data_IF_935170142714
#
_entry.id   IF_935170142714
#
_cell.length_a   1.000
_cell.length_b   1.000
_cell.length_c   1.000
_cell.angle_alpha   90.00
_cell.angle_beta   90.00
_cell.angle_gamma   90.00
#
_symmetry.space_group_name_H-M   'P 1'
#
loop_
_entity.id
_entity.type
_entity.pdbx_description
1 polymer ?
#
# COMPACT_ATOMS: atom_id res chain seq x y z
N UNK A 1 -5.91 0.35 -13.95
CA UNK A 1 -5.92 -0.74 -14.72
C UNK A 1 -7.36 -1.97 -14.58
N UNK A 2 -7.78 -2.39 -14.39
CA UNK A 2 -9.39 -3.46 -14.54
C UNK A 2 -10.21 -1.99 -14.07
N UNK A 3 -10.20 -1.26 -13.13
CA UNK A 3 -11.03 -0.27 -12.19
C UNK A 3 -11.55 0.50 -14.01
N UNK A 4 -10.95 0.25 -15.13
CA UNK A 4 -11.16 1.65 -16.15
C UNK A 4 -12.31 0.86 -16.98
N UNK A 5 -12.29 -0.54 -16.31
CA UNK A 5 -13.11 -1.47 -17.11
C UNK A 5 -14.54 -1.73 -17.19
N UNK A 6 -15.41 -0.61 -17.65
CA UNK A 6 -17.10 -0.91 -17.47
C UNK A 6 -17.69 -2.14 -17.09
N UNK A 7 -17.41 -2.98 -18.18
CA UNK A 7 -18.01 -4.22 -17.97
C UNK A 7 -17.42 -5.22 -16.66
N UNK A 8 -16.26 -5.35 -16.85
CA UNK A 8 -16.02 -5.77 -15.40
C UNK A 8 -16.29 -5.17 -14.15
N UNK A 9 -16.88 -3.73 -13.91
CA UNK A 9 -17.10 -2.90 -12.76
C UNK A 9 -18.60 -2.95 -12.87
N UNK A 10 -19.88 -3.21 -13.71
CA UNK A 10 -21.11 -3.27 -13.94
C UNK A 10 -20.94 -5.04 -12.93
N UNK A 11 -20.40 -5.89 -13.71
CA UNK A 11 -20.38 -7.43 -13.25
C UNK A 11 -20.24 -7.16 -11.83
N UNK A 12 -19.22 -6.46 -11.35
CA UNK A 12 -18.88 -6.59 -9.91
C UNK A 12 -20.07 -6.10 -9.05
N UNK A 13 -20.49 -4.44 -9.27
CA UNK A 13 -21.99 -4.29 -8.93
C UNK A 13 -23.15 -5.19 -8.79
N UNK A 14 -23.50 -6.08 -9.91
CA UNK A 14 -24.11 -6.84 -10.17
C UNK A 14 -23.90 -8.19 -9.27
N UNK A 15 -22.84 -8.72 -9.06
CA UNK A 15 -22.93 -9.85 -7.90
C UNK A 15 -22.82 -9.04 -6.47
N UNK A 16 -22.44 -8.04 -5.93
CA UNK A 16 -22.33 -7.89 -4.75
C UNK A 16 -23.25 -6.71 -4.20
N UNK A 17 -24.65 -6.93 -4.62
CA UNK A 17 -25.89 -6.31 -3.54
C UNK A 17 -26.00 -5.86 -2.69
N UNK A 18 -26.04 -4.99 -2.27
CA UNK A 18 -25.75 -4.21 -0.46
C UNK A 18 -24.26 -3.53 -0.56
N UNK A 19 -23.34 -4.15 -1.24
CA UNK A 19 -22.14 -3.35 -1.53
C UNK A 19 -22.00 -1.85 -1.70
N UNK A 20 -21.68 -1.19 -1.86
CA UNK A 20 -20.77 -0.07 -2.65
C UNK A 20 -19.92 -0.35 -3.15
N UNK A 21 -19.56 0.14 -4.43
CA UNK A 21 -18.44 -0.37 -5.15
C UNK A 21 -17.85 0.96 -5.60
N UNK A 22 -16.87 1.47 -4.93
CA UNK A 22 -16.14 3.11 -4.86
C UNK A 22 -15.15 2.36 -5.79
N UNK A 23 -14.30 3.75 -6.36
CA UNK A 23 -13.11 3.18 -7.02
C UNK A 23 -11.87 4.25 -5.54
N UNK A 24 -10.45 3.84 -6.75
CA UNK A 24 -10.00 4.33 -5.17
C UNK A 24 -9.40 6.02 -5.47
N UNK A 25 -9.80 6.02 -6.50
CA UNK A 25 -9.63 7.72 -7.11
C UNK A 25 -10.41 8.83 -5.80
N UNK A 26 -11.60 7.93 -5.75
CA UNK A 26 -12.86 8.68 -4.60
C UNK A 26 -12.70 8.47 -3.36
N UNK A 27 -11.70 7.62 -2.95
CA UNK A 27 -10.90 7.68 -1.75
C UNK A 27 -9.29 8.33 -1.80
N UNK A 28 -9.20 9.45 -2.59
CA UNK A 28 -7.93 9.89 -2.61
C UNK A 28 -6.50 9.20 -3.18
N UNK A 29 -6.54 8.00 -3.63
CA UNK A 29 -5.82 7.29 -3.98
C UNK A 29 -5.86 6.76 -5.22
N UNK A 30 -4.83 7.53 -6.65
CA UNK A 30 -5.59 7.24 -7.91
C UNK A 30 -5.60 5.81 -7.96
N UNK A 31 -6.45 5.30 -8.86
CA UNK A 31 -6.38 3.94 -9.46
C UNK A 31 -4.91 3.60 -9.89
N UNK A 32 -4.34 4.31 -10.89
CA UNK A 32 -3.56 3.95 -11.29
C UNK A 32 -1.98 4.16 -10.87
N UNK A 33 -2.15 4.81 -9.90
CA UNK A 33 -0.76 5.20 -8.80
C UNK A 33 -1.14 4.62 -7.87
N UNK A 34 -2.15 3.63 -7.13
CA UNK A 34 -2.26 3.35 -5.92
C UNK A 34 -0.93 2.12 -5.31
N UNK A 35 -0.49 1.52 -6.52
CA UNK A 35 0.80 0.59 -6.26
C UNK A 35 2.08 1.28 -6.12
N UNK A 36 2.09 2.20 -7.05
CA UNK A 36 3.46 3.06 -6.54
C UNK A 36 3.87 3.42 -5.36
N UNK A 37 2.38 3.99 -5.02
CA UNK A 37 2.29 4.78 -3.21
C UNK A 37 2.14 3.60 -2.93
N UNK A 38 1.84 2.32 -2.80
CA UNK A 38 2.15 1.37 -1.56
C UNK A 38 3.84 0.86 -1.94
N UNK A 39 4.55 0.74 -3.04
CA UNK A 39 5.75 1.17 -2.63
C UNK A 39 6.80 1.74 -2.48
N UNK A 40 6.12 3.37 -1.94
CA UNK A 40 6.49 4.56 -1.11
C UNK A 40 6.69 4.42 -0.02
N UNK A 41 5.45 3.20 0.28
CA UNK A 41 4.96 3.15 1.93
C UNK A 41 5.61 2.55 2.12
N UNK A 42 6.15 0.86 1.48
CA UNK A 42 6.59 -0.20 2.16
C UNK A 42 8.76 0.66 2.12
N UNK A 43 8.86 1.44 1.23
CA UNK A 43 10.68 1.61 1.31
C UNK A 43 10.47 2.88 2.48
N UNK A 44 9.63 3.59 3.02
CA UNK A 44 8.95 5.02 3.97
C UNK A 44 9.27 3.34 5.24
N UNK A 45 8.42 2.64 5.55
CA UNK A 45 8.57 2.08 6.76
C UNK A 45 9.98 1.03 6.12
N UNK A 46 10.74 0.45 5.61
CA UNK A 46 12.22 -0.27 6.05
C UNK A 46 13.03 0.94 6.55
N UNK A 47 13.11 1.92 5.75
CA UNK A 47 13.87 3.12 6.33
C UNK A 47 13.56 3.23 8.22
N UNK A 48 12.32 3.25 8.51
CA UNK A 48 12.18 3.42 9.84
C UNK A 48 12.20 2.25 10.62
N UNK A 49 12.16 1.03 10.36
CA UNK A 49 12.09 -0.55 10.82
C UNK A 49 10.95 -1.03 11.22
N UNK A 50 9.46 -0.39 10.51
CA UNK A 50 8.31 -1.10 10.73
C UNK A 50 8.25 -2.08 10.02
N UNK A 51 7.45 -3.18 10.37
CA UNK A 51 6.90 -4.34 9.27
C UNK A 51 5.77 -3.24 8.28
N UNK A 52 5.67 -3.89 6.87
CA UNK A 52 4.79 -3.53 6.06
C UNK A 52 3.48 -4.25 5.85
N UNK A 53 3.40 -5.40 6.59
CA UNK A 53 2.39 -6.43 6.62
C UNK A 53 1.40 -6.68 7.88
N UNK A 54 0.28 -6.63 7.11
CA UNK A 54 -0.70 -6.88 7.83
C UNK A 54 -0.74 -8.49 8.47
N UNK A 55 -1.04 -9.13 9.83
CA UNK A 55 -1.33 -10.37 10.31
C UNK A 55 -2.34 -10.90 9.79
N UNK A 56 -2.09 -12.07 8.78
CA UNK A 56 -2.43 -13.22 8.09
C UNK A 56 -2.83 -12.56 6.42
N UNK A 57 -2.13 -11.50 5.91
CA UNK A 57 -2.27 -11.30 4.91
C UNK A 57 -1.61 -11.63 3.77
N UNK A 58 -0.30 -12.68 4.51
CA UNK A 58 0.81 -12.98 3.58
C UNK A 58 0.72 -14.57 4.25
N UNK A 59 0.30 -15.13 4.95
CA UNK A 59 0.42 -15.77 5.63
C UNK A 59 1.85 -16.60 6.75
N UNK A 60 2.77 -15.56 6.28
CA UNK A 60 3.87 -15.55 7.37
C UNK A 60 3.74 -15.98 8.76
N UNK A 61 4.11 -16.46 9.42
CA UNK A 61 4.31 -16.25 10.88
C UNK A 61 4.53 -15.36 11.92
N UNK A 62 5.54 -14.27 11.21
CA UNK A 62 5.28 -13.26 12.19
C UNK A 62 5.46 -11.96 11.22
N UNK A 63 5.12 -10.67 11.65
CA UNK A 63 5.70 -9.54 10.71
C UNK A 63 6.89 -8.69 10.37
N UNK A 64 7.21 -8.62 9.33
CA UNK A 64 8.56 -8.90 9.25
C UNK A 64 8.88 -7.19 8.30
N UNK A 65 10.02 -6.46 8.41
CA UNK A 65 10.77 -5.34 7.48
C UNK A 65 10.47 -5.90 6.05
N UNK A 66 10.46 -5.37 4.95
CA UNK A 66 10.40 -5.60 3.82
C UNK A 66 11.62 -4.97 2.83
N UNK A 67 11.92 -5.37 2.19
CA UNK A 67 12.49 -4.99 1.21
C UNK A 67 14.30 -5.07 1.41
N UNK A 68 15.07 -4.68 0.42
CA UNK A 68 16.45 -4.48 0.58
C UNK A 68 16.92 -2.74 0.40
N UNK A 69 18.18 -2.37 1.00
CA UNK A 69 18.29 -1.09 0.85
C UNK A 69 20.08 -0.98 0.25
N UNK A 70 19.79 -0.83 -1.16
CA UNK A 70 20.69 -0.56 -2.05
C UNK A 70 21.39 1.74 -1.91
N UNK A 71 22.38 1.33 -0.85
CA UNK A 71 23.11 2.78 -1.20
C UNK A 71 23.59 3.42 -2.25
N UNK A 72 23.32 4.83 -2.35
CA UNK A 72 23.47 5.71 -3.02
C UNK A 72 24.55 6.04 -3.24
N UNK A 73 25.49 7.04 -4.04
CA UNK A 73 26.63 7.53 -4.15
C UNK A 73 27.86 7.75 -2.59
N UNK A 74 26.49 8.76 -1.74
CA UNK A 74 27.00 9.33 -0.34
C UNK A 74 26.44 7.88 1.43
N UNK A 75 27.10 8.48 1.78
CA UNK A 75 27.02 8.19 3.02
C UNK A 75 25.13 7.91 3.48
N UNK A 76 25.02 6.30 3.83
CA UNK A 76 24.03 5.73 4.09
C UNK A 76 23.39 6.21 5.47
N UNK A 77 22.44 6.95 5.60
CA UNK A 77 21.66 7.56 7.09
C UNK A 77 20.74 7.10 7.60
N UNK A 78 20.06 6.07 8.63
CA UNK A 78 18.87 6.09 8.32
C UNK A 78 17.71 7.23 9.20
N UNK A 79 16.65 6.95 9.20
CA UNK A 79 15.94 8.12 10.18
C UNK A 79 16.02 6.93 11.66
N UNK A 80 15.66 7.24 12.93
CA UNK A 80 15.37 6.88 14.15
C UNK A 80 14.07 6.09 13.68
N UNK A 81 14.54 5.06 14.32
CA UNK A 81 12.73 3.96 14.18
C UNK A 81 11.76 4.37 14.68
N UNK A 82 10.46 4.21 14.26
CA UNK A 82 9.00 4.28 15.01
C UNK A 82 8.66 3.04 14.96
N UNK A 83 7.48 3.02 16.00
CA UNK A 83 6.98 2.30 16.64
C UNK A 83 5.62 1.43 15.63
N UNK A 84 5.50 2.47 15.03
CA UNK A 84 4.58 1.87 13.71
C UNK A 84 3.76 2.71 13.03
N UNK A 85 3.08 2.56 11.95
CA UNK A 85 2.26 3.50 11.70
C UNK A 85 0.41 3.38 12.00
N UNK A 86 0.00 4.80 11.91
CA UNK A 86 -1.49 5.38 12.62
C UNK A 86 -2.44 5.78 11.21
N UNK A 87 -1.93 6.29 10.58
CA UNK A 87 -2.44 6.77 9.06
C UNK A 87 -1.48 7.41 8.04
N UNK A 88 -1.98 7.48 7.10
CA UNK A 88 -1.51 7.80 5.78
C UNK A 88 -2.34 8.48 5.13
N UNK A 89 -2.22 9.76 4.90
CA UNK A 89 -2.72 11.09 4.43
C UNK A 89 -2.31 11.49 3.30
N UNK A 90 -3.16 11.07 1.88
CA UNK A 90 -2.67 11.74 0.33
C UNK A 90 -3.20 12.64 0.00
N UNK A 91 -2.65 13.44 0.28
CA UNK A 91 -2.98 15.38 -0.26
C UNK A 91 -3.00 15.47 -1.72
#
# INVERSE_FOLDING_TARGET
GGAHNPVVMEGLRAALDGVEVVSADALGAPADAKEAILFALIGWCTLHGVPAVLPGATGADAPRILGTITPGSGPLRLPEPVAGIASLTLD
#
